data_IF_865466175891
#
_entry.id   IF_865466175891
#
_cell.length_a   1.000
_cell.length_b   1.000
_cell.length_c   1.000
_cell.angle_alpha   90.00
_cell.angle_beta   90.00
_cell.angle_gamma   90.00
#
_symmetry.space_group_name_H-M   'P 1'
#
loop_
_entity.id
_entity.type
_entity.pdbx_description
1 polymer ?
#
# COMPACT_ATOMS: atom_id res chain seq x y z
N UNK A 1 -17.19 -17.01 50.57
CA UNK A 1 -15.79 -16.85 51.28
C UNK A 1 -14.99 -15.99 50.62
N UNK A 2 -15.18 -14.67 51.05
CA UNK A 2 -15.00 -13.59 52.28
C UNK A 2 -12.88 -13.90 52.43
N UNK A 3 -12.75 -12.53 52.20
CA UNK A 3 -11.73 -12.03 53.41
C UNK A 3 -11.08 -10.74 52.12
N UNK A 4 -12.28 -9.55 52.38
CA UNK A 4 -11.42 -8.52 53.47
C UNK A 4 -10.47 -7.99 53.40
N UNK A 5 -10.34 -6.50 53.16
CA UNK A 5 -10.41 -5.27 53.58
C UNK A 5 -9.57 -4.64 55.06
N UNK A 6 -9.02 -3.68 54.41
CA UNK A 6 -8.05 -2.60 55.55
C UNK A 6 -6.90 -2.63 55.25
N UNK A 7 -6.66 -1.11 54.76
CA UNK A 7 -6.79 -0.04 55.74
C UNK A 7 -6.62 1.66 55.04
N UNK A 8 -7.28 2.46 55.57
CA UNK A 8 -7.36 3.71 56.02
C UNK A 8 -6.17 4.25 55.97
N UNK A 9 -6.39 5.80 55.73
CA UNK A 9 -6.04 6.84 56.11
C UNK A 9 -4.32 7.41 56.80
N UNK A 10 -3.86 8.57 56.45
CA UNK A 10 -4.66 9.88 57.01
C UNK A 10 -3.61 11.02 56.06
N UNK A 11 -3.32 12.10 55.80
CA UNK A 11 -3.55 13.33 56.05
C UNK A 11 -2.77 14.22 54.32
N UNK A 12 -3.62 15.09 53.93
CA UNK A 12 -4.72 16.61 54.26
C UNK A 12 -3.15 17.49 54.05
N UNK A 13 -3.82 18.69 53.19
CA UNK A 13 -3.73 19.68 52.72
C UNK A 13 -2.75 20.53 52.74
N UNK A 14 -2.20 20.87 51.57
CA UNK A 14 -1.71 22.37 51.72
C UNK A 14 -2.09 23.20 50.04
N UNK A 15 -2.67 23.90 50.22
CA UNK A 15 -3.58 25.04 49.02
C UNK A 15 -2.25 25.95 49.07
N UNK A 16 -1.53 26.47 47.93
CA UNK A 16 -0.76 27.27 47.68
C UNK A 16 -1.21 27.85 46.00
N UNK A 17 -2.23 29.20 45.74
CA UNK A 17 -2.46 29.22 44.17
C UNK A 17 -1.38 30.03 44.16
N UNK A 18 -0.38 30.01 42.45
CA UNK A 18 0.25 31.13 41.93
C UNK A 18 -0.46 31.25 41.01
N UNK A 19 -1.15 32.19 40.20
CA UNK A 19 -1.05 32.16 39.08
C UNK A 19 -0.26 33.19 38.41
N UNK A 20 0.66 33.17 37.74
CA UNK A 20 1.54 33.59 36.73
C UNK A 20 1.01 33.12 35.63
N UNK A 21 0.19 33.82 33.90
CA UNK A 21 0.91 33.85 32.87
C UNK A 21 2.25 33.78 32.22
N UNK A 22 2.66 32.83 31.66
CA UNK A 22 3.51 33.13 30.42
C UNK A 22 3.76 31.83 30.03
N UNK A 23 3.65 32.48 28.59
CA UNK A 23 3.77 31.45 27.21
C UNK A 23 5.14 30.93 27.62
N UNK A 24 5.33 29.54 28.21
CA UNK A 24 6.62 28.50 27.87
C UNK A 24 6.59 27.54 26.62
N UNK A 25 6.94 28.27 25.36
CA UNK A 25 7.72 27.27 24.27
C UNK A 25 8.73 26.29 25.24
N UNK A 26 8.71 25.62 24.98
CA UNK A 26 9.69 23.67 25.63
C UNK A 26 11.24 24.38 25.02
N UNK A 27 12.15 24.85 25.84
CA UNK A 27 13.09 24.99 25.18
C UNK A 27 13.40 23.81 24.20
N UNK A 28 13.31 24.55 22.80
CA UNK A 28 14.48 23.56 21.47
C UNK A 28 15.92 23.32 22.24
N UNK A 29 15.76 21.96 21.89
CA UNK A 29 17.44 21.39 22.38
C UNK A 29 18.74 22.33 21.67
N UNK A 30 19.60 22.99 22.29
CA UNK A 30 20.53 23.81 21.91
C UNK A 30 21.85 22.73 21.10
N UNK A 31 21.53 21.71 20.74
CA UNK A 31 22.27 21.15 19.83
C UNK A 31 22.54 21.73 18.51
N UNK A 32 23.50 21.69 17.44
CA UNK A 32 23.88 22.75 16.47
C UNK A 32 22.70 21.73 15.13
N UNK A 33 21.52 22.79 14.93
CA UNK A 33 20.88 22.12 13.90
C UNK A 33 20.75 21.24 13.04
N UNK A 34 20.91 19.84 13.07
CA UNK A 34 20.92 19.17 12.28
C UNK A 34 20.27 19.18 11.41
N UNK A 35 20.47 19.24 9.85
CA UNK A 35 19.94 19.17 8.45
C UNK A 35 19.62 18.02 8.02
N UNK A 36 18.42 17.17 7.94
CA UNK A 36 18.18 15.98 7.51
C UNK A 36 17.13 16.16 6.03
N UNK A 37 17.70 16.03 4.76
CA UNK A 37 16.81 15.81 3.49
C UNK A 37 16.08 15.03 3.42
N UNK A 38 14.79 14.68 3.02
CA UNK A 38 14.03 13.13 2.88
C UNK A 38 13.57 13.58 1.53
N UNK A 39 14.16 12.45 1.09
CA UNK A 39 13.96 12.26 -0.41
C UNK A 39 12.32 11.40 -0.61
N UNK A 40 11.02 12.32 -1.04
CA UNK A 40 9.68 11.31 -1.38
C UNK A 40 8.66 11.73 -0.08
N UNK A 41 7.81 12.59 -0.73
CA UNK A 41 6.68 13.32 0.14
C UNK A 41 5.28 11.74 0.33
N UNK A 42 5.66 10.42 0.55
CA UNK A 42 4.79 9.43 0.57
C UNK A 42 4.74 9.21 2.13
N UNK A 43 3.88 8.22 2.65
CA UNK A 43 3.66 8.20 3.76
C UNK A 43 4.77 8.08 4.81
N UNK A 44 6.14 7.12 4.44
CA UNK A 44 7.40 7.04 4.98
C UNK A 44 7.77 7.95 5.10
N UNK A 45 8.19 8.94 3.89
CA UNK A 45 8.86 10.37 4.01
C UNK A 45 7.94 11.57 5.15
N UNK A 46 6.99 11.48 4.73
CA UNK A 46 5.87 12.55 5.70
C UNK A 46 6.16 11.87 7.18
N UNK A 47 6.05 10.49 7.30
CA UNK A 47 5.86 10.14 8.88
C UNK A 47 7.60 10.30 8.89
N UNK A 48 8.31 9.97 8.70
CA UNK A 48 10.08 10.75 9.08
C UNK A 48 10.44 12.13 9.01
N UNK A 49 9.94 12.82 8.24
CA UNK A 49 9.81 14.34 8.36
C UNK A 49 8.99 14.75 9.71
N UNK A 50 7.85 14.24 9.68
CA UNK A 50 7.20 15.13 11.20
C UNK A 50 8.02 14.35 12.23
N UNK A 51 8.30 13.25 12.53
CA UNK A 51 8.91 12.96 13.94
C UNK A 51 10.24 13.29 14.18
N UNK A 52 11.12 13.71 12.77
CA UNK A 52 12.29 14.72 13.19
C UNK A 52 11.94 16.17 13.19
N UNK A 53 11.23 16.76 12.56
CA UNK A 53 10.74 17.94 13.12
C UNK A 53 10.05 18.18 14.62
N UNK A 54 9.36 17.60 14.85
CA UNK A 54 9.09 17.04 16.22
C UNK A 54 10.00 17.09 17.03
N UNK A 55 11.24 16.11 16.57
CA UNK A 55 12.36 15.94 17.71
C UNK A 55 13.56 17.63 17.49
N UNK A 56 13.09 18.42 16.87
CA UNK A 56 14.19 19.81 16.44
C UNK A 56 14.72 19.79 15.08
N UNK A 57 15.24 18.73 14.52
CA UNK A 57 16.17 18.70 12.98
C UNK A 57 15.27 19.82 12.35
N UNK A 58 16.18 20.16 11.42
CA UNK A 58 15.90 21.53 10.21
C UNK A 58 15.47 19.91 8.96
N UNK A 59 14.26 19.53 8.67
CA UNK A 59 14.03 18.74 7.93
C UNK A 59 13.13 19.39 6.87
N UNK A 60 14.00 19.14 5.19
CA UNK A 60 13.57 19.43 4.36
C UNK A 60 13.02 18.65 3.08
N UNK A 61 11.88 17.97 2.94
CA UNK A 61 11.54 17.01 1.91
C UNK A 61 11.41 17.38 0.59
N UNK A 62 11.65 16.72 0.15
CA UNK A 62 12.06 16.79 -1.66
C UNK A 62 11.27 15.59 -2.30
N UNK A 63 10.16 16.39 -2.96
CA UNK A 63 9.38 14.96 -3.57
C UNK A 63 9.35 15.79 -5.31
N UNK A 64 9.19 14.60 -6.04
CA UNK A 64 9.34 14.83 -7.90
C UNK A 64 7.92 15.40 -8.26
N UNK A 65 6.72 14.84 -7.58
CA UNK A 65 5.48 15.35 -8.08
C UNK A 65 5.32 16.74 -7.59
N UNK A 66 4.18 16.95 -8.23
CA UNK A 66 3.53 18.27 -7.86
C UNK A 66 2.69 18.00 -6.93
N UNK A 67 2.24 17.23 -5.58
CA UNK A 67 1.57 16.56 -5.01
C UNK A 67 2.28 16.00 -3.56
N UNK A 68 1.98 15.68 -2.17
CA UNK A 68 2.12 15.08 -1.41
C UNK A 68 1.70 13.47 -1.76
N UNK A 69 1.63 12.61 -0.85
CA UNK A 69 0.69 11.00 -0.87
C UNK A 69 1.60 10.32 -1.30
N UNK A 70 2.44 10.37 -2.49
CA UNK A 70 3.23 9.26 -3.37
C UNK A 70 2.08 8.40 -4.05
N UNK A 71 2.15 7.21 -3.62
CA UNK A 71 0.97 5.90 -3.88
C UNK A 71 -0.45 6.25 -3.14
N UNK A 72 -0.61 6.86 -2.07
CA UNK A 72 -1.56 7.07 -1.46
C UNK A 72 -2.04 8.47 -2.86
N UNK A 73 -3.38 8.72 -3.61
CA UNK A 73 -3.94 9.80 -3.81
C UNK A 73 -5.48 9.37 -4.00
N UNK A 74 -5.69 10.77 -2.95
CA UNK A 74 -6.93 10.94 -3.81
C UNK A 74 -7.80 11.43 -4.25
N UNK A 75 -8.87 11.45 -5.62
CA UNK A 75 -8.69 12.71 -6.48
C UNK A 75 -10.41 13.06 -6.44
N UNK A 76 -10.92 14.04 -5.99
CA UNK A 76 -12.00 14.22 -6.57
C UNK A 76 -12.89 14.23 -7.86
N UNK A 77 -13.47 12.81 -7.99
CA UNK A 77 -14.24 12.67 -9.19
C UNK A 77 -15.99 12.97 -8.80
N UNK A 78 -15.75 13.91 -10.13
CA UNK A 78 -17.14 14.77 -10.16
C UNK A 78 -17.90 15.11 -8.42
N UNK A 79 -17.30 15.54 -7.60
CA UNK A 79 -17.86 15.96 -6.18
C UNK A 79 -17.40 15.20 -4.85
N UNK A 80 -17.05 13.77 -5.65
CA UNK A 80 -16.74 12.52 -4.83
C UNK A 80 -15.19 12.24 -4.63
N UNK A 81 -14.74 11.83 -3.62
CA UNK A 81 -13.59 12.04 -3.39
C UNK A 81 -13.28 10.27 -3.15
N UNK A 82 -12.17 9.81 -4.58
CA UNK A 82 -11.66 8.51 -4.35
C UNK A 82 -10.52 8.34 -3.91
N UNK A 83 -10.16 7.50 -3.63
CA UNK A 83 -8.59 7.20 -3.74
C UNK A 83 -8.22 6.11 -5.05
N UNK A 84 -7.60 6.85 -5.65
CA UNK A 84 -6.58 6.26 -7.14
C UNK A 84 -5.61 5.22 -6.59
N UNK A 85 -4.89 5.08 -5.69
CA UNK A 85 -4.06 4.66 -4.95
C UNK A 85 -4.62 3.60 -3.71
N UNK A 86 -3.52 3.63 -2.75
CA UNK A 86 -3.93 2.73 -1.45
C UNK A 86 -5.39 3.17 -1.08
N UNK A 87 -6.17 2.84 -0.82
CA UNK A 87 -7.71 3.09 -0.08
C UNK A 87 -7.67 2.21 1.04
N UNK A 88 -7.27 1.11 1.46
CA UNK A 88 -7.84 0.12 2.93
C UNK A 88 -7.11 0.22 4.23
N UNK A 89 -7.26 0.87 4.81
CA UNK A 89 -6.73 0.32 6.29
C UNK A 89 -6.74 -1.19 7.23
N UNK A 90 -6.07 -2.07 6.11
CA UNK A 90 -6.09 -3.26 6.97
C UNK A 90 -5.74 -3.28 8.06
N UNK A 91 -6.53 -4.22 8.94
CA UNK A 91 -6.44 -4.73 9.89
C UNK A 91 -6.82 -4.02 11.05
N UNK A 92 -8.01 -3.39 11.03
CA UNK A 92 -8.37 -2.67 11.79
C UNK A 92 -7.57 -2.62 13.53
N UNK A 93 -7.54 -3.47 13.85
CA UNK A 93 -7.43 -3.37 15.39
C UNK A 93 -5.58 -3.60 15.54
N UNK A 94 -4.91 -3.86 14.53
CA UNK A 94 -3.87 -4.33 14.47
C UNK A 94 -2.79 -3.22 13.98
N UNK A 95 -3.36 -2.38 13.12
CA UNK A 95 -3.23 -1.61 11.93
C UNK A 95 -2.73 0.12 12.96
N UNK A 96 -1.62 0.86 13.12
CA UNK A 96 -1.39 1.66 14.12
C UNK A 96 -1.99 3.36 13.46
N UNK A 97 -2.30 3.42 11.81
CA UNK A 97 -2.66 3.79 11.29
C UNK A 97 -4.45 4.44 11.88
N UNK A 98 -5.08 3.31 12.19
CA UNK A 98 -6.75 3.31 12.68
C UNK A 98 -6.60 4.40 14.13
N UNK A 99 -5.58 4.07 14.76
CA UNK A 99 -4.94 5.08 15.90
C UNK A 99 -4.84 6.46 15.43
N UNK A 100 -3.91 6.35 14.43
CA UNK A 100 -3.55 7.89 14.36
C UNK A 100 -5.22 8.62 13.39
N UNK A 101 -5.59 7.99 12.51
CA UNK A 101 -6.80 8.46 12.00
C UNK A 101 -8.10 8.72 13.09
N UNK A 102 -8.02 8.03 14.28
CA UNK A 102 -9.24 7.78 15.27
C UNK A 102 -8.58 9.58 16.27
N UNK A 103 -6.97 9.78 16.64
CA UNK A 103 -6.74 10.86 17.02
C UNK A 103 -6.80 11.96 16.29
N UNK A 104 -7.20 12.07 15.27
CA UNK A 104 -7.05 13.13 14.19
C UNK A 104 -8.36 13.47 13.78
N UNK A 105 -9.83 12.22 14.54
CA UNK A 105 -11.33 12.84 14.14
C UNK A 105 -11.38 12.15 12.63
N UNK A 106 -10.76 11.51 12.35
CA UNK A 106 -11.22 10.89 10.76
C UNK A 106 -12.29 9.59 10.93
N UNK A 107 -13.21 9.59 9.93
CA UNK A 107 -13.94 9.16 10.63
C UNK A 107 -13.60 7.92 9.16
N UNK A 108 -13.58 6.62 9.56
CA UNK A 108 -13.48 5.12 8.51
C UNK A 108 -14.90 4.15 8.90
N UNK A 109 -15.10 3.85 8.00
CA UNK A 109 -16.27 2.50 7.96
C UNK A 109 -15.61 1.08 7.97
N UNK A 110 -16.11 -0.01 8.08
CA UNK A 110 -15.66 -1.42 7.53
C UNK A 110 -15.94 -1.49 6.03
N UNK A 111 -15.09 -2.35 5.78
CA UNK A 111 -15.12 -2.82 4.30
C UNK A 111 -15.20 -4.47 4.25
N UNK A 112 -16.58 -4.59 4.20
CA UNK A 112 -17.13 -6.20 3.99
C UNK A 112 -17.07 -6.80 2.47
N UNK A 113 -16.30 -6.32 1.44
CA UNK A 113 -16.30 -6.46 0.10
C UNK A 113 -15.56 -7.89 0.02
N UNK A 114 -15.27 -8.57 0.46
CA UNK A 114 -14.55 -9.78 0.70
C UNK A 114 -14.99 -10.58 -0.06
N UNK A 115 -16.50 -11.01 -0.13
CA UNK A 115 -17.28 -11.76 -1.02
C UNK A 115 -17.90 -11.52 -2.54
N UNK A 116 -17.24 -12.32 -3.77
CA UNK A 116 -17.56 -12.88 -4.99
C UNK A 116 -19.04 -12.86 -4.72
N UNK A 117 -20.10 -11.50 -5.05
CA UNK A 117 -21.43 -12.20 -5.70
C UNK A 117 -21.33 -12.59 -6.76
N UNK A 118 -20.94 -12.03 -7.63
CA UNK A 118 -21.01 -12.37 -9.53
C UNK A 118 -19.85 -12.84 -9.93
N UNK A 119 -19.76 -14.20 -10.41
CA UNK A 119 -18.66 -14.85 -11.22
C UNK A 119 -19.59 -15.09 -12.70
N UNK A 120 -18.68 -14.95 -13.68
CA UNK A 120 -18.91 -15.04 -15.28
C UNK A 120 -17.44 -15.23 -16.67
N UNK A 121 -17.74 -16.13 -17.15
CA UNK A 121 -16.51 -16.38 -17.69
C UNK A 121 -17.34 -16.20 -19.40
N UNK A 122 -16.55 -15.58 -20.39
CA UNK A 122 -17.05 -15.09 -21.75
C UNK A 122 -17.17 -16.40 -22.43
N UNK A 123 -16.58 -17.75 -22.24
CA UNK A 123 -16.75 -18.83 -22.68
C UNK A 123 -17.71 -19.96 -22.08
N UNK A 124 -17.29 -19.90 -20.32
CA UNK A 124 -18.50 -21.22 -19.77
C UNK A 124 -19.89 -20.19 -19.61
N UNK A 125 -20.09 -18.56 -19.63
CA UNK A 125 -21.15 -18.42 -18.91
C UNK A 125 -21.02 -17.97 -17.26
N UNK A 126 -22.28 -17.63 -16.72
CA UNK A 126 -22.25 -17.36 -15.60
C UNK A 126 -22.37 -18.33 -14.50
N UNK A 127 -21.81 -18.12 -13.62
CA UNK A 127 -21.67 -19.39 -12.48
C UNK A 127 -23.15 -18.87 -11.01
N UNK A 128 -23.22 -19.89 -10.48
CA UNK A 128 -24.31 -20.35 -9.55
C UNK A 128 -23.65 -19.71 -8.20
N UNK A 129 -23.90 -19.45 -6.95
CA UNK A 129 -23.41 -19.08 -5.98
C UNK A 129 -23.22 -20.56 -5.01
N UNK A 130 -23.53 -21.63 -5.62
CA UNK A 130 -22.83 -22.57 -5.07
C UNK A 130 -21.34 -23.38 -5.28
N UNK A 131 -21.66 -22.98 -7.37
CA UNK A 131 -20.03 -23.36 -8.16
C UNK A 131 -18.90 -22.12 -7.53
N UNK A 132 -19.40 -20.50 -6.69
CA UNK A 132 -18.85 -19.63 -6.61
C UNK A 132 -18.35 -20.42 -5.13
N UNK A 133 -18.88 -20.69 -4.25
CA UNK A 133 -18.85 -21.08 -3.10
C UNK A 133 -17.84 -22.35 -2.73
N UNK A 134 -17.89 -23.02 -4.04
CA UNK A 134 -16.93 -24.41 -4.04
C UNK A 134 -15.52 -24.23 -4.16
N UNK A 135 -15.67 -22.61 -5.14
CA UNK A 135 -14.44 -22.09 -5.48
C UNK A 135 -13.64 -21.75 -4.70
N UNK A 136 -14.38 -20.78 -4.18
CA UNK A 136 -13.88 -20.49 -2.66
C UNK A 136 -13.15 -21.56 -2.04
N UNK A 137 -13.86 -22.19 -1.07
CA UNK A 137 -12.92 -23.61 -0.92
C UNK A 137 -12.08 -24.20 -1.49
N UNK A 138 -12.11 -24.54 -2.72
CA UNK A 138 -10.75 -24.75 -3.22
C UNK A 138 -9.48 -23.71 -3.22
N UNK A 139 -9.83 -22.57 -3.27
CA UNK A 139 -8.67 -21.55 -3.05
C UNK A 139 -7.88 -21.33 -1.82
N UNK A 140 -9.10 -21.77 -0.67
CA UNK A 140 -9.05 -21.36 0.89
C UNK A 140 -8.16 -22.38 1.11
N UNK A 141 -8.16 -24.42 0.40
CA UNK A 141 -7.70 -24.94 0.90
C UNK A 141 -5.99 -25.16 0.06
N UNK A 142 -5.69 -24.00 -0.66
CA UNK A 142 -4.25 -24.24 -1.56
C UNK A 142 -3.06 -23.35 -0.12
N UNK A 143 -4.15 -22.19 0.59
CA UNK A 143 -3.13 -21.88 1.60
C UNK A 143 -2.30 -22.77 2.60
N UNK A 144 -3.66 -23.70 3.01
CA UNK A 144 -3.53 -25.11 3.94
C UNK A 144 -2.38 -26.28 3.05
N UNK A 145 -2.14 -25.84 1.94
CA UNK A 145 -1.56 -26.97 1.29
C UNK A 145 0.22 -26.24 1.30
N UNK A 146 0.36 -25.19 1.52
CA UNK A 146 1.86 -24.33 1.25
C UNK A 146 2.83 -24.78 1.58
N UNK A 147 3.06 -25.55 2.99
CA UNK A 147 3.75 -25.79 3.79
C UNK A 147 4.25 -27.40 3.19
N UNK A 148 3.34 -28.26 2.22
CA UNK A 148 3.29 -29.28 1.37
C UNK A 148 4.09 -29.49 0.35
N UNK A 149 3.63 -28.18 -0.60
CA UNK A 149 3.83 -27.77 -1.70
C UNK A 149 5.07 -27.17 -2.04
N UNK A 150 5.77 -26.13 -0.72
CA UNK A 150 6.73 -25.82 -0.56
C UNK A 150 7.80 -26.72 -0.37
N UNK A 151 7.73 -28.10 0.34
CA UNK A 151 8.76 -29.38 0.82
C UNK A 151 8.80 -30.29 -0.94
N UNK A 152 7.74 -30.07 -1.40
CA UNK A 152 7.61 -31.01 -2.82
C UNK A 152 8.48 -30.13 -4.17
N UNK A 153 8.44 -29.03 -4.11
CA UNK A 153 8.94 -27.87 -5.17
C UNK A 153 10.28 -27.27 -5.18
N UNK A 154 10.45 -27.43 -3.67
CA UNK A 154 11.48 -26.24 -3.29
C UNK A 154 11.46 -24.71 -3.13
N UNK A 155 12.77 -24.21 -2.72
CA UNK A 155 13.25 -22.52 -2.77
C UNK A 155 12.68 -21.88 -3.69
N UNK A 156 13.10 -22.71 -4.79
CA UNK A 156 13.18 -21.61 -6.26
C UNK A 156 11.32 -21.96 -6.87
N UNK A 157 10.88 -22.47 -6.58
CA UNK A 157 9.46 -22.50 -6.91
C UNK A 157 8.74 -21.00 -7.10
N UNK A 158 7.99 -21.14 -7.79
CA UNK A 158 6.75 -19.88 -8.08
C UNK A 158 5.51 -20.31 -7.63
N UNK A 159 4.47 -18.91 -7.52
CA UNK A 159 3.07 -19.84 -6.86
C UNK A 159 2.61 -20.51 -8.14
N UNK A 160 2.77 -20.41 -9.45
CA UNK A 160 2.66 -20.74 -10.77
C UNK A 160 2.51 -22.26 -10.17
N UNK A 161 4.01 -22.85 -10.24
CA UNK A 161 3.90 -23.80 -10.07
C UNK A 161 3.18 -24.34 -8.67
N UNK A 162 3.45 -23.97 -7.92
CA UNK A 162 2.61 -24.19 -6.78
C UNK A 162 0.77 -24.65 -6.99
N UNK A 163 0.26 -23.52 -7.39
CA UNK A 163 -0.79 -23.69 -7.93
C UNK A 163 -1.06 -24.78 -9.50
N UNK A 164 -0.57 -24.84 -10.29
CA UNK A 164 -0.28 -26.35 -10.82
C UNK A 164 -0.27 -27.44 -9.99
N UNK A 165 0.71 -27.19 -9.33
CA UNK A 165 0.75 -28.89 -8.59
C UNK A 165 -0.28 -28.92 -7.54
N UNK A 166 -1.20 -27.83 -7.24
CA UNK A 166 -1.84 -28.26 -6.64
C UNK A 166 -3.32 -28.71 -7.38
N UNK A 167 -3.77 -27.90 -8.61
CA UNK A 167 -4.39 -28.31 -9.59
C UNK A 167 -4.67 -29.48 -9.68
N UNK A 168 -3.41 -29.98 -9.86
CA UNK A 168 -3.07 -31.47 -10.50
C UNK A 168 -3.35 -32.71 -9.63
N UNK A 169 -3.77 -31.87 -7.87
CA UNK A 169 -3.79 -33.46 -7.65
C UNK A 169 -5.07 -33.63 -7.08
N UNK A 170 -6.38 -32.51 -7.77
CA UNK A 170 -7.55 -32.34 -7.34
C UNK A 170 -8.39 -32.75 -8.51
N UNK A 171 -9.31 -33.64 -7.83
CA UNK A 171 -10.35 -35.01 -9.15
C UNK A 171 -12.04 -33.21 -9.47
N UNK A 172 -11.36 -32.13 -10.09
CA UNK A 172 -12.62 -31.65 -10.47
C UNK A 172 -12.90 -31.61 -12.06
N UNK A 173 -14.20 -30.94 -12.22
CA UNK A 173 -14.88 -30.96 -14.18
C UNK A 173 -14.00 -29.88 -14.43
N UNK A 174 -13.80 -29.71 -15.80
CA UNK A 174 -12.99 -28.39 -16.42
C UNK A 174 -13.26 -27.13 -16.03
N UNK A 175 -15.08 -26.62 -15.81
CA UNK A 175 -15.59 -26.02 -15.30
C UNK A 175 -15.21 -25.43 -14.26
N UNK A 176 -15.32 -26.64 -13.44
CA UNK A 176 -15.19 -26.39 -11.56
C UNK A 176 -13.01 -25.93 -11.29
N UNK A 177 -12.12 -26.19 -12.45
CA UNK A 177 -10.84 -26.05 -12.23
C UNK A 177 -11.27 -24.79 -12.66
N UNK A 178 -11.50 -24.11 -13.87
CA UNK A 178 -11.67 -23.02 -14.91
C UNK A 178 -11.67 -21.99 -13.18
N UNK A 179 -13.17 -22.44 -12.78
CA UNK A 179 -13.47 -21.30 -11.68
C UNK A 179 -12.89 -21.26 -10.57
N UNK A 180 -12.18 -22.32 -10.14
CA UNK A 180 -11.14 -22.73 -8.93
C UNK A 180 -9.65 -22.43 -9.42
N UNK A 181 -9.40 -22.07 -10.20
CA UNK A 181 -8.36 -21.51 -10.98
C UNK A 181 -8.69 -20.05 -10.62
N UNK A 182 -9.38 -19.24 -11.52
CA UNK A 182 -10.07 -17.69 -11.52
C UNK A 182 -9.99 -17.35 -9.82
N UNK A 183 -10.22 -18.01 -9.16
CA UNK A 183 -10.62 -17.80 -7.87
C UNK A 183 -9.47 -18.07 -7.15
N UNK A 184 -8.30 -18.85 -6.93
CA UNK A 184 -6.95 -18.62 -6.52
C UNK A 184 -6.14 -17.50 -7.18
N UNK A 185 -5.73 -17.47 -8.53
CA UNK A 185 -5.04 -17.16 -9.07
C UNK A 185 -5.11 -15.60 -8.99
N UNK A 186 -6.45 -15.36 -10.08
CA UNK A 186 -6.65 -13.89 -9.88
C UNK A 186 -6.80 -13.29 -9.10
N UNK A 187 -8.16 -13.57 -8.32
CA UNK A 187 -8.75 -13.15 -7.10
C UNK A 187 -7.87 -13.19 -5.76
N UNK A 188 -7.33 -13.90 -5.09
CA UNK A 188 -6.54 -14.10 -4.09
C UNK A 188 -4.95 -13.89 -4.41
N UNK A 189 -4.33 -14.10 -5.30
CA UNK A 189 -2.75 -13.66 -5.44
C UNK A 189 -2.42 -13.06 -6.59
N UNK A 190 -3.21 -12.37 -7.35
CA UNK A 190 -2.91 -11.33 -8.42
C UNK A 190 -3.24 -9.89 -8.31
N UNK A 191 -4.68 -10.45 -7.79
CA UNK A 191 -5.64 -8.94 -7.13
C UNK A 191 -4.65 -8.29 -6.27
N UNK A 192 -4.43 -9.63 -4.92
CA UNK A 192 -3.97 -9.15 -4.06
C UNK A 192 -1.89 -8.71 -4.00
N UNK A 193 -1.46 -9.32 -4.47
CA UNK A 193 0.03 -9.34 -4.60
C UNK A 193 -0.07 -8.57 -5.91
N UNK A 194 -0.79 -8.50 -6.66
CA UNK A 194 -0.75 -7.21 -8.51
C UNK A 194 0.49 -8.19 -9.31
N UNK A 195 1.30 -9.05 -8.81
CA UNK A 195 2.18 -9.56 -9.52
C UNK A 195 1.81 -11.05 -10.50
N UNK A 196 2.50 -11.06 -11.33
CA UNK A 196 2.61 -12.63 -12.18
C UNK A 196 2.54 -13.98 -11.35
N UNK A 197 2.27 -14.90 -11.47
CA UNK A 197 2.36 -15.45 -10.47
C UNK A 197 4.02 -16.62 -10.49
N UNK A 198 4.02 -16.96 -11.93
CA UNK A 198 5.43 -16.87 -12.68
C UNK A 198 6.82 -16.27 -11.35
N UNK A 199 6.74 -14.82 -11.13
CA UNK A 199 7.48 -13.99 -10.80
C UNK A 199 7.07 -14.02 -8.85
N UNK A 200 6.11 -14.34 -8.24
CA UNK A 200 6.12 -14.24 -6.85
C UNK A 200 6.67 -16.10 -7.07
N UNK A 201 7.57 -15.67 -5.55
CA UNK A 201 8.23 -16.75 -4.41
C UNK A 201 6.98 -17.56 -3.69
N UNK A 202 6.71 -18.62 -4.36
CA UNK A 202 5.87 -19.62 -3.33
C UNK A 202 6.27 -19.93 -1.98
N UNK A 203 7.66 -19.74 -2.05
CA UNK A 203 8.72 -19.98 -0.48
C UNK A 203 7.59 -19.16 0.51
N UNK A 204 7.29 -17.81 -0.08
CA UNK A 204 7.67 -16.41 0.74
C UNK A 204 6.02 -15.91 0.55
N UNK A 205 5.42 -16.32 -0.30
CA UNK A 205 3.93 -15.96 -0.25
C UNK A 205 2.93 -16.60 0.88
N UNK A 206 2.06 -15.24 1.06
CA UNK A 206 1.39 -15.93 2.41
C UNK A 206 1.98 -16.06 3.93
N UNK A 207 3.56 -15.34 4.31
CA UNK A 207 4.35 -14.97 5.15
C UNK A 207 3.79 -13.99 5.95
N UNK A 208 2.71 -13.52 5.63
CA UNK A 208 3.00 -11.96 6.49
C UNK A 208 1.80 -12.33 7.11
N UNK A 209 1.86 -11.55 8.90
CA UNK A 209 0.92 -11.36 9.48
C UNK A 209 -0.36 -11.35 9.23
N UNK A 210 -1.62 -12.01 9.25
CA UNK A 210 -2.91 -11.35 9.51
C UNK A 210 -3.24 -10.48 10.33
N UNK A 211 -3.45 -9.13 9.93
CA UNK A 211 -3.64 -8.25 10.65
C UNK A 211 -5.40 -8.55 11.02
N UNK A 212 -5.78 -8.34 12.73
CA UNK A 212 -7.10 -8.71 13.01
C UNK A 212 -7.77 -7.23 12.99
N UNK A 213 -9.80 -7.40 12.71
CA UNK A 213 -10.23 -6.84 12.90
C UNK A 213 -11.00 -6.01 11.73
N UNK A 214 -10.79 -6.83 10.59
CA UNK A 214 -11.02 -6.65 9.06
C UNK A 214 -10.78 -5.34 8.40
N UNK A 215 -11.08 -4.79 7.24
CA UNK A 215 -10.36 -3.80 6.44
C UNK A 215 -10.97 -2.57 6.93
N UNK A 216 -11.01 -1.23 6.49
CA UNK A 216 -11.37 0.19 6.92
C UNK A 216 -10.84 0.77 5.80
N UNK A 217 -12.64 1.55 4.81
CA UNK A 217 -12.06 2.76 4.81
C UNK A 217 -12.35 4.09 5.25
N UNK A 218 -11.30 4.79 4.45
CA UNK A 218 -11.17 6.36 5.12
C UNK A 218 -12.33 7.47 4.39
N UNK A 219 -13.65 7.82 5.04
CA UNK A 219 -14.33 8.69 4.50
C UNK A 219 -13.94 10.18 4.16
N UNK A 220 -14.37 10.41 2.74
CA UNK A 220 -13.34 11.62 2.69
C UNK A 220 -11.27 11.10 1.99
N UNK A 221 -11.38 10.05 1.67
CA UNK A 221 -10.08 9.25 1.29
C UNK A 221 -8.66 9.66 1.84
N UNK A 222 -7.77 8.62 1.89
CA UNK A 222 -6.66 8.08 2.09
C UNK A 222 -5.87 9.57 2.25
N UNK A 223 -5.79 10.08 1.09
CA UNK A 223 -4.83 11.37 1.16
C UNK A 223 -5.39 12.28 2.44
N UNK A 224 -6.34 12.50 3.41
CA UNK A 224 -6.08 13.51 4.10
C UNK A 224 -5.60 13.06 5.43
N UNK A 225 -4.88 12.17 5.37
CA UNK A 225 -4.06 11.30 6.85
C UNK A 225 -2.74 11.80 6.75
N UNK A 226 -2.15 11.82 5.03
CA UNK A 226 -1.02 12.29 4.89
C UNK A 226 -0.94 13.86 4.97
N UNK A 227 -1.94 14.79 4.06
CA UNK A 227 -1.84 16.12 4.37
C UNK A 227 -2.01 16.90 5.75
N UNK A 228 -2.68 15.83 7.18
CA UNK A 228 -2.86 15.79 8.29
C UNK A 228 -1.14 15.68 9.15
N UNK A 229 -0.53 14.97 8.28
CA UNK A 229 1.00 14.62 8.93
C UNK A 229 1.68 15.74 8.26
N UNK A 230 1.27 16.16 7.16
CA UNK A 230 2.20 16.98 6.27
C UNK A 230 2.16 18.30 7.10
N UNK A 231 1.17 18.97 7.83
CA UNK A 231 1.25 20.12 8.16
C UNK A 231 2.59 20.78 9.00
N UNK A 232 2.68 21.68 8.74
CA UNK A 232 4.01 22.66 8.92
C UNK A 232 5.64 22.25 8.32
N UNK A 233 5.16 21.26 7.85
CA UNK A 233 7.03 20.80 6.92
C UNK A 233 7.10 21.66 5.73
N UNK A 234 8.80 21.26 5.74
CA UNK A 234 9.20 22.47 4.51
C UNK A 234 9.46 21.38 3.26
N UNK A 235 7.94 21.48 2.71
CA UNK A 235 7.86 20.39 1.36
C UNK A 235 8.25 21.14 0.14
N UNK A 236 9.22 20.36 -0.69
CA UNK A 236 9.29 21.03 -1.94
C UNK A 236 8.35 20.28 -3.45
N UNK A 237 8.00 20.71 -3.75
CA UNK A 237 7.06 19.92 -4.35
C UNK A 237 8.10 20.15 -6.28
N UNK A 238 7.91 18.96 -7.42
CA UNK A 238 8.29 19.21 -8.28
C UNK A 238 9.99 19.28 -8.30
N UNK A 239 10.47 18.50 -7.43
CA UNK A 239 11.90 18.74 -6.95
C UNK A 239 12.59 17.12 -7.36
N UNK A 240 12.63 17.27 -8.46
CA UNK A 240 13.00 15.32 -8.73
C UNK A 240 14.69 15.14 -8.31
N UNK A 241 14.93 14.30 -7.68
CA UNK A 241 16.50 13.94 -7.41
C UNK A 241 17.43 13.24 -8.01
N UNK A 242 18.21 13.66 -8.62
CA UNK A 242 19.02 12.91 -9.76
C UNK A 242 20.64 12.32 -8.94
N UNK A 243 20.76 12.56 -7.96
CA UNK A 243 22.23 12.30 -7.08
C UNK A 243 22.28 12.82 -6.24
N UNK A 244 23.28 11.89 -5.23
CA UNK A 244 23.66 12.06 -3.42
C UNK A 244 24.98 11.33 -3.60
N UNK A 245 25.39 12.44 -3.48
CA UNK A 245 27.06 12.61 -2.89
C UNK A 245 27.19 12.55 -1.56
N UNK A 246 27.97 11.35 -0.99
CA UNK A 246 27.85 11.69 0.52
C UNK A 246 29.05 11.05 0.89
N UNK A 247 29.52 11.67 2.09
CA UNK A 247 30.80 11.30 2.65
C UNK A 247 30.90 11.33 3.92
N UNK A 248 32.12 11.29 4.85
CA UNK A 248 32.32 11.51 6.64
C UNK A 248 31.55 12.69 7.12
N UNK A 249 31.43 13.83 6.32
CA UNK A 249 31.38 15.14 6.43
C UNK A 249 29.86 15.28 6.45
N UNK A 250 28.99 14.62 5.70
CA UNK A 250 27.51 14.64 5.25
C UNK A 250 27.03 14.09 4.17
N UNK A 251 25.95 14.64 3.33
CA UNK A 251 25.65 14.72 2.03
C UNK A 251 25.04 15.78 1.37
N UNK A 252 25.41 16.18 -0.28
CA UNK A 252 24.85 16.61 -0.66
C UNK A 252 24.01 15.99 -2.41
N UNK A 253 22.74 16.65 -1.69
CA UNK A 253 21.37 16.24 -2.51
C UNK A 253 21.41 17.22 -3.95
N UNK A 254 21.77 16.79 -4.59
CA UNK A 254 21.43 17.27 -6.54
C UNK A 254 19.54 17.43 -6.45
N UNK A 255 18.88 18.06 -7.02
CA UNK A 255 17.82 17.84 -7.39
C UNK A 255 17.44 18.91 -8.42
N UNK A 256 16.69 19.16 -9.46
CA UNK A 256 16.40 19.79 -10.61
C UNK A 256 16.14 21.02 -10.61
N UNK A 257 16.21 21.92 -9.13
CA UNK A 257 16.53 23.24 -8.27
C UNK A 257 17.77 23.53 -7.87
N UNK A 258 18.51 22.52 -7.91
CA UNK A 258 20.28 22.73 -7.50
C UNK A 258 20.26 21.54 -6.61
N UNK A 259 21.59 21.96 -5.32
CA UNK A 259 22.17 21.12 -4.92
C UNK A 259 21.80 21.44 -3.47
N UNK A 260 21.70 20.63 -2.56
CA UNK A 260 21.39 21.34 -0.79
C UNK A 260 22.16 20.12 0.27
N UNK A 261 23.09 20.79 0.52
CA UNK A 261 23.67 19.98 1.80
C UNK A 261 23.59 19.53 2.83
N UNK A 262 23.58 18.55 3.14
CA UNK A 262 22.41 17.93 5.25
C UNK A 262 23.99 16.58 5.44
N UNK A 263 23.56 16.90 6.82
CA UNK A 263 24.17 15.52 7.69
C UNK A 263 23.94 14.41 7.03
N UNK A 264 22.53 13.94 6.84
CA UNK A 264 21.67 13.16 5.97
C UNK A 264 21.09 12.92 5.12
N UNK A 265 20.63 12.29 4.32
CA UNK A 265 19.18 12.16 3.72
C UNK A 265 18.89 10.73 3.90
N UNK A 266 17.44 10.76 3.48
CA UNK A 266 16.48 9.58 4.14
C UNK A 266 15.91 9.55 2.47
N UNK A 267 15.55 8.33 1.87
CA UNK A 267 15.16 8.20 0.85
C UNK A 267 14.33 7.06 0.76
N UNK A 268 12.96 7.60 0.61
CA UNK A 268 11.81 6.90 0.53
C UNK A 268 11.11 6.56 -0.66
N UNK A 269 11.68 6.67 -2.03
CA UNK A 269 11.55 6.44 -2.97
C UNK A 269 11.24 4.99 -3.49
N UNK A 270 10.14 4.46 -4.25
CA UNK A 270 9.63 3.21 -4.62
C UNK A 270 11.17 2.53 -4.84
N UNK A 271 10.60 0.96 -4.71
CA UNK A 271 11.74 0.08 -5.35
C UNK A 271 12.12 -0.04 -6.78
N UNK A 272 11.18 0.64 -7.45
CA UNK A 272 10.96 0.67 -8.90
C UNK A 272 11.91 1.77 -9.29
N UNK A 273 11.91 3.12 -8.76
CA UNK A 273 12.83 4.19 -8.63
C UNK A 273 14.25 3.81 -8.79
N UNK A 274 14.20 2.84 -7.23
CA UNK A 274 15.71 2.56 -7.19
C UNK A 274 16.33 1.85 -8.35
N UNK A 275 15.68 0.84 -8.83
CA UNK A 275 16.22 -0.19 -10.07
C UNK A 275 16.27 0.24 -10.82
N UNK A 276 15.42 1.56 -11.56
CA UNK A 276 15.86 2.13 -12.55
C UNK A 276 17.29 3.25 -12.64
N UNK A 277 17.52 3.08 -11.55
CA UNK A 277 19.05 3.47 -11.51
C UNK A 277 18.93 5.82 -11.87
N UNK A 278 17.66 5.87 -11.74
CA UNK A 278 17.45 7.47 -12.05
C UNK A 278 18.10 8.52 -10.63
N UNK A 279 18.72 7.57 -9.73
CA UNK A 279 19.02 8.70 -8.64
C UNK A 279 20.45 7.96 -8.38
N UNK A 280 21.26 8.72 -9.04
CA UNK A 280 22.93 8.55 -8.90
C UNK A 280 23.96 8.80 -7.39
N UNK A 281 24.50 7.87 -7.25
CA UNK A 281 25.06 7.64 -5.69
C UNK A 281 26.64 8.04 -5.94
N UNK A 282 27.43 8.86 -5.44
CA UNK A 282 28.40 9.02 -4.92
C UNK A 282 29.34 9.46 -3.98
N UNK A 283 29.71 7.99 -3.26
CA UNK A 283 30.57 7.05 -3.58
C UNK A 283 28.83 5.97 -3.86
N UNK A 284 29.06 4.99 -5.16
CA UNK A 284 28.34 4.41 -5.63
C UNK A 284 27.76 3.24 -3.94
N UNK A 285 26.51 2.74 -4.51
CA UNK A 285 26.06 2.14 -3.13
C UNK A 285 26.77 0.71 -3.01
N UNK A 286 26.66 0.28 -1.92
CA UNK A 286 27.49 -1.20 -1.48
C UNK A 286 26.89 -2.03 -2.47
N UNK A 287 27.98 -3.19 -3.19
CA UNK A 287 27.44 -3.98 -4.01
C UNK A 287 26.18 -5.05 -3.32
N UNK A 288 26.46 -5.71 -2.20
CA UNK A 288 25.28 -6.29 -1.41
C UNK A 288 23.75 -5.09 -1.49
N UNK A 289 23.72 -3.91 -1.37
CA UNK A 289 22.41 -3.28 -1.73
C UNK A 289 22.15 -3.57 -2.88
N UNK A 290 22.71 -2.80 -3.97
CA UNK A 290 22.47 -3.05 -5.30
C UNK A 290 21.81 -4.22 -5.94
N UNK A 291 22.84 -5.46 -5.34
CA UNK A 291 22.02 -6.51 -5.70
C UNK A 291 20.99 -7.15 -4.69
N UNK A 292 20.77 -6.60 -4.01
CA UNK A 292 19.31 -6.05 -3.14
C UNK A 292 17.85 -5.52 -3.95
N UNK A 293 18.59 -4.46 -4.31
CA UNK A 293 17.60 -4.11 -5.44
C UNK A 293 17.45 -4.45 -6.42
N UNK A 294 18.66 -5.03 -7.14
CA UNK A 294 17.75 -5.68 -8.45
C UNK A 294 16.82 -7.17 -8.38
N UNK A 295 17.26 -8.18 -7.01
CA UNK A 295 16.42 -9.24 -6.67
C UNK A 295 14.43 -8.62 -6.36
N UNK A 296 14.70 -7.34 -5.68
CA UNK A 296 13.37 -6.89 -5.06
C UNK A 296 12.41 -5.99 -6.49
N UNK A 297 11.53 -6.68 -6.32
CA UNK A 297 10.95 -5.79 -7.65
C UNK A 297 9.50 -5.21 -6.78
N UNK A 298 8.63 -4.55 -7.76
CA UNK A 298 7.15 -3.94 -7.47
C UNK A 298 6.01 -4.55 -8.46
N UNK A 299 5.03 -4.86 -8.10
CA UNK A 299 3.75 -5.68 -8.44
C UNK A 299 3.26 -4.51 -9.48
N UNK A 300 1.83 -4.98 -10.10
CA UNK A 300 1.08 -3.59 -10.80
C UNK A 300 -0.02 -4.15 -10.59
N UNK A 301 -0.58 -2.84 -10.16
CA UNK A 301 -2.39 -2.78 -9.46
C UNK A 301 -2.87 -1.47 -10.45
N UNK A 302 -3.55 -1.62 -11.18
CA UNK A 302 -4.56 -0.13 -11.81
C UNK A 302 -6.30 -0.77 -11.11
N UNK A 303 -6.34 0.72 -11.88
CA UNK A 303 -7.89 1.13 -11.18
C UNK A 303 -8.28 1.79 -12.65
N UNK A 304 -9.66 0.81 -12.74
CA UNK A 304 -11.01 2.04 -13.72
C UNK A 304 -11.66 2.39 -12.71
N UNK A 305 -11.91 3.69 -12.60
CA UNK A 305 -12.99 3.78 -11.50
C UNK A 305 -14.38 4.46 -12.65
N UNK A 306 -15.35 4.01 -12.49
CA UNK A 306 -16.68 4.01 -13.23
C UNK A 306 -17.57 4.84 -12.43
N UNK A 307 -18.00 6.47 -12.49
CA UNK A 307 -18.96 6.87 -11.40
C UNK A 307 -20.40 7.25 -12.27
N UNK A 308 -21.15 7.13 -11.77
CA UNK A 308 -22.76 7.02 -12.83
C UNK A 308 -23.81 7.93 -11.97
N UNK A 309 -24.33 8.10 -12.92
CA UNK A 309 -25.82 9.24 -12.37
C UNK A 309 -26.57 8.29 -11.66
N UNK A 310 -26.80 7.09 -11.54
CA UNK A 310 -28.17 6.36 -11.24
C UNK A 310 -27.47 5.08 -10.69
N UNK A 311 -27.84 4.40 -9.78
CA UNK A 311 -27.49 2.83 -9.12
C UNK A 311 -28.45 1.97 -10.21
N UNK A 312 -27.28 0.58 -10.58
CA UNK A 312 -28.19 -0.12 -11.51
C UNK A 312 -27.66 -1.30 -11.19
N UNK A 313 -26.72 -1.66 -10.14
CA UNK A 313 -26.24 -2.99 -10.11
C UNK A 313 -26.30 -3.77 -8.62
N UNK A 314 -28.02 -3.48 -8.72
CA UNK A 314 -28.47 -4.40 -7.27
C UNK A 314 -28.10 -5.26 -6.98
N UNK A 315 -27.78 -6.47 -7.84
CA UNK A 315 -27.31 -7.61 -7.79
C UNK A 315 -25.06 -7.62 -6.88
N UNK A 316 -24.26 -6.34 -7.29
CA UNK A 316 -23.00 -6.46 -6.96
C UNK A 316 -23.50 -5.40 -5.53
N UNK A 317 -24.28 -5.16 -4.68
CA UNK A 317 -24.74 -4.12 -3.68
C UNK A 317 -23.74 -4.32 -2.61
N UNK A 318 -22.96 -3.31 -2.57
CA UNK A 318 -21.64 -3.92 -1.30
C UNK A 318 -21.25 -5.05 -1.16
N UNK A 319 -20.75 -5.64 -2.54
CA UNK A 319 -19.72 -6.64 -2.84
C UNK A 319 -19.09 -6.51 -3.97
N UNK A 320 -18.36 -7.79 -4.51
CA UNK A 320 -17.76 -7.78 -5.69
C UNK A 320 -17.92 -8.62 -6.78
N UNK A 321 -17.52 -8.27 -7.90
CA UNK A 321 -17.70 -9.28 -9.34
C UNK A 321 -16.63 -9.50 -10.03
N UNK A 322 -16.61 -11.29 -10.19
CA UNK A 322 -15.47 -11.39 -11.50
C UNK A 322 -15.88 -11.21 -12.87
N UNK A 323 -15.17 -11.34 -13.16
CA UNK A 323 -14.74 -11.40 -15.09
C UNK A 323 -13.48 -12.22 -15.27
N UNK A 324 -13.97 -13.17 -16.01
CA UNK A 324 -12.80 -14.35 -16.71
C UNK A 324 -13.14 -13.57 -18.27
N UNK A 325 -12.38 -12.76 -19.21
CA UNK A 325 -12.73 -12.20 -20.09
C UNK A 325 -12.62 -13.24 -21.19
N UNK A 326 -12.49 -12.94 -22.69
CA UNK A 326 -12.48 -13.86 -23.90
C UNK A 326 -10.46 -12.88 -23.83
N UNK A 327 -9.87 -12.05 -23.46
CA UNK A 327 -8.62 -11.87 -23.62
C UNK A 327 -8.18 -12.39 -22.55
N UNK A 328 -6.47 -13.01 -23.05
CA UNK A 328 -6.43 -13.49 -22.26
C UNK A 328 -5.12 -12.71 -20.95
N UNK A 329 -5.43 -13.40 -19.81
CA UNK A 329 -5.01 -12.98 -18.56
C UNK A 329 -5.97 -11.50 -18.26
N UNK A 330 -6.63 -11.32 -18.85
CA UNK A 330 -7.72 -10.24 -18.26
C UNK A 330 -9.02 -10.78 -17.40
N UNK A 331 -9.15 -10.29 -16.48
CA UNK A 331 -9.79 -10.76 -15.21
C UNK A 331 -10.41 -9.38 -13.90
N UNK A 332 -10.80 -8.76 -14.82
CA UNK A 332 -10.99 -7.53 -13.84
C UNK A 332 -11.89 -7.80 -12.71
N UNK A 333 -12.01 -7.62 -11.23
CA UNK A 333 -12.69 -7.25 -10.30
C UNK A 333 -13.38 -6.13 -9.89
N UNK A 334 -14.61 -6.51 -10.27
CA UNK A 334 -15.51 -5.18 -9.98
C UNK A 334 -15.71 -5.09 -8.33
N UNK A 335 -15.51 -4.08 -7.69
CA UNK A 335 -16.05 -3.44 -6.61
C UNK A 335 -16.97 -1.98 -6.53
N UNK A 336 -18.40 -2.57 -5.60
CA UNK A 336 -18.96 -1.59 -5.61
C UNK A 336 -18.62 -0.66 -3.99
N UNK A 337 -18.13 0.80 -4.22
CA UNK A 337 -17.90 1.36 -3.61
C UNK A 337 -18.96 2.76 -3.08
N UNK A 338 -20.12 2.35 -3.73
CA UNK A 338 -21.26 3.20 -3.83
C UNK A 338 -21.51 4.02 -1.92
N UNK A 339 -21.49 3.24 -0.99
CA UNK A 339 -22.14 3.28 0.47
C UNK A 339 -20.47 4.49 0.57
N UNK A 340 -19.59 3.85 0.76
CA UNK A 340 -18.49 4.57 1.03
C UNK A 340 -17.87 5.93 -0.08
N UNK A 341 -18.17 6.18 -0.81
CA UNK A 341 -18.62 7.24 -1.65
C UNK A 341 -19.38 8.14 -1.28
N UNK A 342 -20.41 7.57 -0.97
CA UNK A 342 -22.18 8.15 -1.11
C UNK A 342 -22.50 8.63 -2.59
N UNK A 343 -22.09 8.19 -3.37
CA UNK A 343 -22.73 8.15 -5.01
C UNK A 343 -22.23 7.31 -5.71
N UNK A 344 -23.07 6.65 -6.46
CA UNK A 344 -22.63 5.16 -7.61
C UNK A 344 -21.78 4.98 -8.33
N UNK A 345 -20.31 4.62 -7.61
CA UNK A 345 -19.01 4.26 -7.83
C UNK A 345 -18.97 2.48 -8.26
N UNK A 346 -18.08 2.09 -9.15
CA UNK A 346 -17.22 1.17 -9.23
C UNK A 346 -16.29 1.08 -9.73
N UNK A 347 -15.05 0.70 -8.56
CA UNK A 347 -13.85 0.28 -9.20
C UNK A 347 -14.02 -1.10 -9.61
N UNK A 348 -12.47 -0.82 -10.71
CA UNK A 348 -12.27 -1.89 -11.05
C UNK A 348 -10.76 -2.12 -11.55
N UNK A 349 -10.46 -3.74 -10.88
CA UNK A 349 -9.14 -3.76 -10.66
C UNK A 349 -8.37 -4.61 -11.60
N UNK A 350 -7.32 -4.61 -11.77
CA UNK A 350 -6.84 -5.54 -12.58
C UNK A 350 -5.10 -5.28 -12.60
N UNK A 351 -4.63 -6.09 -12.89
CA UNK A 351 -3.00 -6.64 -11.54
C UNK A 351 -2.53 -7.51 -13.12
N UNK A 352 -1.63 -7.90 -12.79
CA UNK A 352 -0.02 -8.54 -12.90
C UNK A 352 0.50 -8.12 -14.37
N UNK A 353 -0.08 -9.06 -15.10
CA UNK A 353 0.85 -8.90 -16.43
C UNK A 353 0.04 -8.42 -17.29
N UNK A 354 -1.21 -8.61 -17.18
CA UNK A 354 -2.18 -7.84 -17.71
C UNK A 354 -2.35 -6.66 -17.92
N UNK A 355 -2.24 -6.19 -16.59
CA UNK A 355 -1.98 -4.45 -16.26
C UNK A 355 -0.59 -3.99 -17.06
N UNK A 356 0.43 -4.69 -16.48
CA UNK A 356 1.57 -3.99 -17.27
C UNK A 356 1.49 -4.00 -18.82
N UNK A 357 1.07 -4.73 -19.92
CA UNK A 357 0.58 -5.16 -21.26
C UNK A 357 -0.59 -4.15 -21.67
N UNK A 358 -1.87 -4.12 -20.81
CA UNK A 358 -2.89 -2.75 -20.92
C UNK A 358 -2.10 -1.45 -21.16
N UNK A 359 -1.09 -1.33 -20.01
CA UNK A 359 -1.31 -0.01 -19.39
C UNK A 359 0.16 0.69 -20.55
N UNK A 360 1.04 -0.67 -21.65
CA UNK A 360 1.89 -0.47 -22.65
C UNK A 360 1.08 -0.21 -23.73
N UNK A 361 -0.15 -0.78 -23.99
CA UNK A 361 -0.79 -0.84 -25.80
C UNK A 361 -2.51 -0.05 -25.47
N UNK A 362 -2.84 0.02 -24.35
CA UNK A 362 -4.40 0.71 -24.87
C UNK A 362 -4.03 2.19 -23.66
N UNK A 363 -4.91 3.34 -24.60
CA UNK A 363 -5.26 4.53 -23.87
C UNK A 363 -6.35 4.27 -23.18
N UNK A 364 -6.97 5.41 -22.20
CA UNK A 364 -7.84 5.39 -21.21
C UNK A 364 -8.93 5.54 -21.61
N UNK A 365 -9.40 5.79 -22.99
CA UNK A 365 -10.79 5.29 -23.75
C UNK A 365 -11.01 3.87 -23.75
N UNK A 366 -9.78 2.65 -24.32
CA UNK A 366 -9.72 1.43 -24.63
C UNK A 366 -9.92 1.10 -23.31
N UNK A 367 -9.69 1.41 -22.30
CA UNK A 367 -9.11 1.08 -20.87
C UNK A 367 -10.78 0.94 -20.48
N UNK A 368 -11.16 2.25 -20.51
CA UNK A 368 -12.94 2.03 -20.06
C UNK A 368 -14.05 1.70 -20.92
N UNK A 369 -13.49 1.57 -22.24
CA UNK A 369 -14.34 0.41 -23.22
C UNK A 369 -14.63 -1.16 -22.48
N UNK A 370 -13.35 -1.34 -22.34
CA UNK A 370 -13.21 -2.86 -21.79
C UNK A 370 -14.12 -2.79 -20.70
N UNK A 371 -13.61 -2.15 -19.57
CA UNK A 371 -14.26 -2.37 -17.72
C UNK A 371 -15.51 -2.06 -18.09
N UNK A 372 -16.43 -1.58 -19.24
CA UNK A 372 -17.71 -1.43 -19.62
C UNK A 372 -18.26 -2.52 -20.05
N UNK A 373 -17.55 -3.04 -21.08
CA UNK A 373 -18.32 -4.57 -22.24
C UNK A 373 -18.08 -5.64 -21.06
N UNK A 374 -16.71 -5.50 -20.12
CA UNK A 374 -16.97 -7.24 -19.15
C UNK A 374 -17.79 -6.72 -17.86
N UNK A 375 -18.58 -5.26 -17.82
CA UNK A 375 -19.89 -5.04 -16.77
C UNK A 375 -20.88 -5.63 -17.53
N UNK A 376 -21.05 -5.12 -18.58
CA UNK A 376 -22.50 -5.62 -19.24
C UNK A 376 -21.88 -7.32 -19.12
N UNK A 377 -21.05 -7.81 -19.31
CA UNK A 377 -21.09 -9.19 -19.39
C UNK A 377 -20.96 -9.94 -18.23
N UNK A 378 -20.83 -9.00 -17.32
CA UNK A 378 -20.88 -9.59 -15.48
C UNK A 378 -22.32 -9.75 -15.04
N UNK A 379 -23.11 -8.17 -15.87
CA UNK A 379 -24.53 -8.15 -15.53
C UNK A 379 -25.60 -8.19 -16.11
N UNK A 380 -25.34 -9.45 -16.98
CA UNK A 380 -25.83 -10.25 -18.55
C UNK A 380 -27.09 -9.06 -19.36
N UNK A 381 -26.27 -7.96 -19.12
CA UNK A 381 -27.37 -6.54 -19.62
C UNK A 381 -26.56 -5.53 -20.23
N UNK A 382 -26.68 -4.10 -21.07
CA UNK A 382 -26.08 -3.13 -21.21
C UNK A 382 -26.07 -2.40 -20.03
N UNK A 383 -25.16 -1.83 -20.03
CA UNK A 383 -25.05 -0.54 -19.09
C UNK A 383 -25.13 0.87 -19.53
N UNK A 384 -25.57 1.90 -18.72
CA UNK A 384 -25.53 3.32 -18.77
C UNK A 384 -23.83 4.00 -19.07
N UNK A 385 -24.11 4.92 -19.67
CA UNK A 385 -22.05 5.38 -20.08
C UNK A 385 -22.14 6.17 -18.67
N UNK A 386 -21.02 6.23 -17.74
CA UNK A 386 -20.53 6.29 -16.79
C UNK A 386 -20.33 8.09 -17.43
N UNK A 387 -20.76 8.95 -15.54
CA UNK A 387 -21.12 10.40 -15.88
C UNK A 387 -19.12 10.83 -15.52
N UNK A 388 -18.40 10.26 -14.75
CA UNK A 388 -17.07 10.24 -14.59
C UNK A 388 -16.21 9.48 -14.63
N UNK A 389 -15.22 9.27 -15.41
CA UNK A 389 -14.12 8.01 -15.43
C UNK A 389 -12.50 8.31 -14.81
N UNK A 390 -12.12 7.92 -14.28
CA UNK A 390 -10.42 7.70 -14.19
C UNK A 390 -9.83 6.56 -14.37
N UNK A 391 -8.26 6.64 -14.75
CA UNK A 391 -7.56 5.55 -14.92
C UNK A 391 -6.40 5.55 -14.43
N UNK A 392 -5.82 4.62 -13.72
CA UNK A 392 -4.37 4.77 -13.16
C UNK A 392 -3.29 4.58 -13.94
N UNK A 393 -2.51 4.72 -13.15
CA UNK A 393 -0.71 4.50 -14.44
C UNK A 393 0.10 4.57 -13.63
N UNK A 394 0.32 3.29 -12.49
CA UNK A 394 1.22 3.18 -11.41
C UNK A 394 2.24 2.15 -12.21
N UNK A 395 2.17 1.97 -13.13
CA UNK A 395 2.77 1.00 -13.76
C UNK A 395 3.98 1.58 -14.90
N UNK A 396 3.32 2.85 -14.97
CA UNK A 396 4.02 3.93 -16.44
C UNK A 396 4.61 4.99 -15.64
N UNK A 397 3.90 5.37 -14.38
CA UNK A 397 4.62 6.90 -14.01
C UNK A 397 6.09 6.37 -13.29
N UNK A 398 6.80 7.86 -13.78
CA UNK A 398 8.45 7.33 -13.60
C UNK A 398 9.02 7.54 -12.22
N UNK A 399 7.67 7.88 -11.24
CA UNK A 399 7.74 8.16 -9.89
C UNK A 399 7.49 6.90 -8.88
N UNK A 400 6.87 6.17 -9.91
CA UNK A 400 5.94 4.79 -9.08
C UNK A 400 6.82 3.68 -9.59
N UNK A 401 6.57 3.61 -10.66
CA UNK A 401 6.72 1.98 -11.39
C UNK A 401 6.82 0.75 -10.81
N UNK A 402 5.50 1.32 -10.41
CA UNK A 402 4.72 -0.33 -10.16
C UNK A 402 4.22 0.51 -8.89
N UNK A 403 3.18 -0.43 -8.06
CA UNK A 403 2.18 -0.40 -7.23
C UNK A 403 2.43 -0.84 -5.94
N UNK A 404 3.16 -1.70 -5.43
CA UNK A 404 3.30 -2.25 -4.44
C UNK A 404 4.69 -3.45 -4.19
N UNK A 405 5.50 -3.65 -3.69
CA UNK A 405 6.40 -4.65 -3.30
C UNK A 405 6.32 -5.96 -2.99
N UNK A 406 6.66 -7.17 -3.93
CA UNK A 406 6.11 -8.47 -3.32
C UNK A 406 7.31 -8.71 -3.45
N UNK A 407 7.64 -10.06 -2.97
CA UNK A 407 9.05 -11.11 -3.15
C UNK A 407 9.15 -12.26 -4.19
N UNK A 408 10.18 -11.61 -5.28
CA UNK A 408 10.55 -12.34 -6.46
C UNK A 408 10.59 -13.97 -6.29
N UNK A 409 10.63 -15.01 -7.07
CA UNK A 409 11.35 -16.21 -6.98
C UNK A 409 12.89 -15.30 -6.99
N UNK A 410 13.90 -16.17 -5.97
CA UNK A 410 15.43 -15.64 -5.70
C UNK A 410 15.10 -14.61 -4.91
N UNK A 411 14.59 -13.96 -4.23
CA UNK A 411 14.87 -13.06 -3.57
C UNK A 411 14.21 -13.56 -2.34
N UNK A 412 14.31 -12.78 -1.12
CA UNK A 412 14.19 -13.26 0.12
C UNK A 412 13.98 -11.54 1.20
N UNK A 413 12.84 -12.13 1.77
CA UNK A 413 13.40 -11.01 3.22
C UNK A 413 14.15 -10.13 3.79
N UNK A 414 15.70 -10.89 3.59
CA UNK A 414 16.87 -10.36 4.01
C UNK A 414 17.28 -9.35 3.10
N UNK A 415 17.14 -9.04 1.88
CA UNK A 415 16.85 -8.15 1.07
C UNK A 415 16.75 -7.01 1.01
N UNK A 416 15.09 -6.98 1.51
CA UNK A 416 14.60 -6.02 2.19
C UNK A 416 15.29 -5.11 3.12
N UNK A 417 15.71 -6.25 4.10
CA UNK A 417 16.78 -5.77 5.39
C UNK A 417 17.59 -5.15 4.95
N UNK A 418 18.45 -5.65 3.83
CA UNK A 418 19.70 -4.82 3.02
C UNK A 418 19.51 -3.50 2.35
N UNK A 419 18.40 -3.79 1.95
CA UNK A 419 17.82 -2.53 1.49
C UNK A 419 17.49 -1.19 2.69
N UNK A 420 16.92 -1.99 3.79
CA UNK A 420 16.49 -0.98 5.03
C UNK A 420 18.34 -0.98 5.31
N UNK A 421 18.89 -1.50 5.56
CA UNK A 421 20.58 -0.93 6.45
C UNK A 421 20.55 0.30 5.84
N UNK A 422 21.54 1.36 6.58
CA UNK A 422 21.61 2.35 6.63
C UNK A 422 23.10 2.74 5.70
N UNK A 423 23.45 3.55 4.86
CA UNK A 423 25.09 3.53 3.82
C UNK A 423 25.84 4.72 4.44
N UNK A 424 27.09 4.28 5.42
CA UNK A 424 28.04 5.09 5.61
C UNK A 424 27.42 6.16 6.68
N UNK A 425 26.40 5.70 7.71
CA UNK A 425 25.10 6.61 8.62
C UNK A 425 24.70 7.81 8.42
N UNK A 426 25.10 7.73 6.96
CA UNK A 426 24.52 9.42 6.24
C UNK A 426 23.49 8.95 5.07
N UNK A 427 23.01 7.88 4.43
CA UNK A 427 22.16 7.40 3.53
C UNK A 427 21.47 6.26 4.30
N UNK A 428 20.20 7.01 4.20
CA UNK A 428 18.92 5.83 5.04
C UNK A 428 18.22 6.01 3.85
N UNK A 429 17.09 4.59 4.38
CA UNK A 429 16.19 3.98 3.12
C UNK A 429 15.15 4.07 4.06
N UNK A 430 13.68 4.22 3.73
CA UNK A 430 12.53 4.03 4.51
C UNK A 430 11.45 3.70 3.25
N UNK A 431 10.13 3.27 3.09
CA UNK A 431 9.65 2.71 2.42
C UNK A 431 8.99 1.23 2.50
N UNK A 432 7.66 1.35 2.11
CA UNK A 432 6.81 0.08 2.42
C UNK A 432 8.13 -1.13 2.32
N UNK A 433 8.66 -1.19 1.01
CA UNK A 433 9.18 -2.61 0.65
C UNK A 433 10.55 -2.67 1.64
N UNK A 434 10.94 -1.97 2.78
CA UNK A 434 12.06 -2.34 3.21
C UNK A 434 11.62 -2.69 4.73
N UNK A 435 10.54 -3.27 4.84
CA UNK A 435 9.98 -4.01 6.23
C UNK A 435 8.89 -5.49 5.26
N UNK A 436 9.28 -6.74 5.28
CA UNK A 436 9.05 -7.70 5.08
C UNK A 436 7.72 -7.85 5.51
N UNK A 437 7.24 -7.77 6.85
CA UNK A 437 6.28 -8.34 7.97
C UNK A 437 4.40 -7.49 7.56
N UNK A 438 5.34 -6.09 6.64
CA UNK A 438 4.40 -5.12 6.48
C UNK A 438 4.85 -4.76 5.48
N UNK A 439 5.08 -5.18 4.46
CA UNK A 439 5.31 -4.48 2.73
C UNK A 439 3.68 -4.46 2.28
N UNK A 440 4.37 -3.77 1.16
CA UNK A 440 3.26 -3.74 0.33
C UNK A 440 1.90 -2.63 0.79
N UNK A 441 2.05 -2.23 2.15
CA UNK A 441 1.26 -1.74 2.52
C UNK A 441 1.51 -0.16 3.48
N UNK A 442 0.37 1.01 3.50
CA UNK A 442 0.34 2.17 4.20
C UNK A 442 1.36 2.11 5.18
N UNK A 443 0.65 1.03 6.12
CA UNK A 443 1.58 0.86 7.54
C UNK A 443 2.68 0.32 7.69
N UNK A 444 2.77 -0.48 6.81
CA UNK A 444 4.31 -0.56 6.43
C UNK A 444 5.26 0.36 5.93
N UNK A 445 4.64 1.39 5.25
CA UNK A 445 5.73 2.83 4.91
C UNK A 445 5.60 3.96 6.01
N UNK A 446 4.77 3.94 6.75
CA UNK A 446 4.62 4.49 8.21
C UNK A 446 5.28 4.08 9.52
N UNK A 447 5.61 2.96 9.40
CA UNK A 447 6.23 2.45 10.53
C UNK A 447 8.14 2.42 9.67
N UNK A 448 8.15 2.39 8.79
CA UNK A 448 9.34 1.97 8.44
C UNK A 448 10.38 4.09 8.37
N UNK A 449 8.94 5.25 8.37
CA UNK A 449 9.47 5.75 8.91
C UNK A 449 9.66 6.76 9.99
N UNK A 450 8.79 5.82 10.96
CA UNK A 450 8.61 5.63 12.42
C UNK A 450 10.45 5.24 12.84
N UNK A 451 10.69 4.12 12.02
CA UNK A 451 12.23 3.28 12.35
C UNK A 451 13.02 3.67 12.39
N UNK A 452 12.91 4.51 10.87
CA UNK A 452 14.56 5.50 10.14
C UNK A 452 14.52 6.98 11.24
N UNK A 453 13.62 7.54 11.59
CA UNK A 453 13.75 8.70 12.83
C UNK A 453 14.20 8.27 13.93
N UNK A 454 13.57 7.11 14.62
CA UNK A 454 14.32 6.58 15.52
C UNK A 454 15.95 6.16 15.64
N UNK A 455 16.22 5.75 14.58
CA UNK A 455 17.59 5.40 14.23
C UNK A 455 18.31 6.65 14.35
N UNK A 456 17.89 7.74 13.96
CA UNK A 456 18.52 9.05 13.93
C UNK A 456 18.47 9.65 15.35
N UNK A 457 17.85 8.66 16.68
CA UNK A 457 17.78 9.28 17.51
C UNK A 457 16.54 9.90 18.49
N UNK A 458 15.53 10.02 17.03
CA UNK A 458 14.25 10.34 17.76
C UNK A 458 13.37 9.49 18.91
N UNK A 459 13.33 9.92 19.90
CA UNK A 459 12.87 9.28 21.31
C UNK A 459 11.05 8.99 21.13
N UNK A 460 10.27 10.10 20.70
CA UNK A 460 8.73 10.12 20.03
C UNK A 460 8.59 10.67 18.91
N UNK A 461 8.24 10.08 18.43
CA UNK A 461 7.23 11.10 16.73
C UNK A 461 6.34 11.79 16.92
N UNK A 462 5.71 12.30 18.50
CA UNK A 462 5.13 13.43 17.94
C UNK A 462 3.80 12.95 17.67
N UNK A 463 3.55 11.79 16.94
CA UNK A 463 2.53 11.50 16.03
C UNK A 463 1.66 11.20 17.30
N UNK A 464 0.17 11.68 17.35
CA UNK A 464 -0.61 11.37 18.15
C UNK A 464 -1.33 9.59 17.89
N UNK A 465 -1.95 9.35 18.66
CA UNK A 465 -2.44 7.98 18.35
C UNK A 465 -3.61 7.15 19.72
N UNK A 466 -4.83 7.06 19.10
CA UNK A 466 -5.72 6.97 19.23
C UNK A 466 -5.78 5.26 19.99
N UNK A 467 -6.82 4.23 20.99
CA UNK A 467 -7.23 3.04 21.06
C UNK A 467 -7.43 3.20 19.69
N UNK A 468 -7.57 1.84 19.18
CA UNK A 468 -8.70 1.16 18.07
C UNK A 468 -10.13 1.18 18.50
N UNK A 469 -11.17 1.33 18.53
CA UNK A 469 -12.43 0.87 18.54
C UNK A 469 -12.65 0.35 18.04
#
# INVERSE_FOLDING_TARGET
MAYDARMRSLLALSVVACLAACGGGTPRPTHPVTRVVVVGAGMAGITAAHALDAAGYDVVVLEARDRIGGRIHTVDLAGVPIDMGAAWLHGARDNPLVGVANAYGFTHVADDVDDVALAVSAVEGPFDDREIADAFTVADRFFGRLPALRRQLGPEASVADGSDAYFADLALTPRATLLGRAMLERSYLELDYAAPLPLQSLRWVDEDPTLRGGDRILLGGYGQLVERLAEGLDIRLSEVVTRVVYDDQGVTVHSTSGAMSASHVILTVPIGVLRAGTIAFEPPLPEEKSAAIERLDLANLEKVVLRFETFFWDELEDNSGLVMSDVDGEMPGYYDLTSEAGAPTLVVLYGGDYARSAQATLNDEELVARALANLELLLGRSVPTPSATYVTHWTTDPFSRGSYSFIPVGASPADMDTLRAPVADRVFFAGEGTRFRTSSTVHGAFLSGVEVARTLGVASTGIPTAPSR
#
